data_IF_385206618366
#
_entry.id   IF_385206618366
#
_cell.length_a   1.000
_cell.length_b   1.000
_cell.length_c   1.000
_cell.angle_alpha   90.00
_cell.angle_beta   90.00
_cell.angle_gamma   90.00
#
_symmetry.space_group_name_H-M   'P 1'
#
loop_
_entity.id
_entity.type
_entity.pdbx_description
1 polymer ?
#
# COMPACT_ATOMS: atom_id res chain seq x y z
N UNK A 1 3.66 20.26 -0.55
CA UNK A 1 3.65 18.41 -0.57
C UNK A 1 4.35 18.01 -1.70
N UNK A 2 5.46 17.37 -1.70
CA UNK A 2 6.13 16.47 -2.93
C UNK A 2 5.61 14.79 -2.13
N UNK A 3 5.51 14.66 -3.68
CA UNK A 3 5.78 12.74 -3.35
C UNK A 3 7.10 12.98 -3.13
N UNK A 4 7.44 11.95 -2.20
CA UNK A 4 8.85 11.78 -2.21
C UNK A 4 9.18 10.73 -3.26
N UNK A 5 10.44 10.26 -3.38
CA UNK A 5 10.60 9.34 -4.64
C UNK A 5 9.92 7.71 -5.10
N UNK A 6 10.05 7.61 -2.93
CA UNK A 6 9.97 6.39 -2.98
C UNK A 6 7.84 6.36 -3.21
N UNK A 7 7.40 7.25 -2.77
CA UNK A 7 6.18 7.63 -2.95
C UNK A 7 5.47 7.41 -4.19
N UNK A 8 6.74 8.45 -5.16
CA UNK A 8 6.26 7.91 -6.79
C UNK A 8 6.83 6.95 -6.99
N UNK A 9 7.23 6.42 -6.86
CA UNK A 9 7.76 4.64 -7.11
C UNK A 9 6.59 3.74 -7.12
N UNK A 10 6.08 4.20 -5.67
CA UNK A 10 5.27 2.89 -5.06
C UNK A 10 3.96 2.75 -5.89
N UNK A 11 3.40 4.11 -6.35
CA UNK A 11 2.23 4.55 -7.17
C UNK A 11 2.40 4.44 -8.59
N UNK A 12 3.37 4.49 -9.22
CA UNK A 12 4.09 3.77 -10.20
C UNK A 12 3.95 2.49 -10.42
N UNK A 13 4.56 1.90 -9.28
CA UNK A 13 4.59 0.14 -9.73
C UNK A 13 3.19 -0.21 -10.16
N UNK A 14 1.98 0.33 -9.10
CA UNK A 14 0.62 -0.05 -8.74
C UNK A 14 -0.07 0.22 -10.20
N UNK A 15 0.08 1.04 -10.82
CA UNK A 15 0.24 1.41 -11.99
C UNK A 15 0.26 0.58 -13.36
N UNK A 16 1.09 0.60 -13.17
CA UNK A 16 2.36 -0.12 -14.00
C UNK A 16 1.78 -1.78 -14.19
N UNK A 17 1.66 -2.14 -13.13
CA UNK A 17 0.87 -3.59 -12.72
C UNK A 17 -0.03 -4.51 -12.93
N UNK A 18 -1.21 -3.33 -12.79
CA UNK A 18 -2.63 -2.97 -13.30
C UNK A 18 -3.04 -2.16 -14.76
N UNK A 19 -2.33 -1.21 -15.42
CA UNK A 19 -2.36 -0.77 -16.70
C UNK A 19 -1.40 -0.53 -17.23
N UNK A 20 -0.37 -1.57 -17.79
CA UNK A 20 0.64 -1.68 -18.07
C UNK A 20 1.15 0.11 -19.51
N UNK A 21 -0.15 -0.70 -20.29
CA UNK A 21 -0.18 0.27 -21.44
C UNK A 21 -0.52 1.68 -21.02
N UNK A 22 -1.02 2.22 -20.28
CA UNK A 22 -1.70 2.98 -19.88
C UNK A 22 -0.56 3.77 -19.21
N UNK A 23 -0.09 3.29 -18.33
CA UNK A 23 1.03 3.82 -17.66
C UNK A 23 2.46 4.10 -17.95
N UNK A 24 2.70 3.37 -19.48
CA UNK A 24 3.86 3.24 -20.23
C UNK A 24 3.60 4.53 -21.00
N UNK A 25 2.21 4.87 -21.30
CA UNK A 25 2.14 5.99 -22.50
C UNK A 25 2.20 7.52 -21.37
N UNK A 26 1.55 7.63 -20.17
CA UNK A 26 1.68 8.45 -19.45
C UNK A 26 3.37 9.01 -19.22
N UNK A 27 3.84 7.95 -18.79
CA UNK A 27 5.20 7.94 -18.00
C UNK A 27 6.16 8.51 -19.70
N UNK A 28 5.86 8.06 -20.71
CA UNK A 28 6.78 8.69 -21.87
C UNK A 28 6.54 9.81 -22.49
N UNK A 29 5.55 10.65 -22.01
CA UNK A 29 5.15 12.10 -22.41
C UNK A 29 6.09 13.17 -21.84
N UNK A 30 6.48 13.31 -22.99
CA UNK A 30 8.07 14.70 -22.28
C UNK A 30 6.76 15.62 -21.99
N UNK A 31 5.67 16.50 -22.02
CA UNK A 31 4.55 17.00 -20.88
C UNK A 31 5.31 17.29 -19.65
N UNK A 32 5.23 15.46 -19.19
CA UNK A 32 5.46 15.68 -17.74
C UNK A 32 6.85 16.55 -16.61
N UNK A 33 8.11 16.85 -17.85
CA UNK A 33 9.32 17.42 -17.35
C UNK A 33 8.91 18.92 -17.28
N UNK A 34 7.65 19.22 -18.01
CA UNK A 34 7.60 20.99 -18.43
C UNK A 34 6.58 21.58 -17.31
N UNK A 35 6.17 21.09 -16.68
CA UNK A 35 5.75 21.28 -15.05
C UNK A 35 7.08 22.07 -14.45
N UNK A 36 6.88 23.57 -14.22
CA UNK A 36 7.46 24.41 -13.37
C UNK A 36 7.00 23.73 -12.31
N UNK A 37 8.19 23.46 -10.77
CA UNK A 37 8.26 23.02 -9.20
C UNK A 37 6.78 24.35 -8.92
N UNK A 38 5.98 23.83 -7.76
CA UNK A 38 5.26 24.89 -7.54
C UNK A 38 5.51 24.95 -6.04
N UNK A 39 6.23 25.69 -5.32
CA UNK A 39 6.32 25.86 -3.82
C UNK A 39 7.72 24.47 -3.16
N UNK A 40 8.99 24.79 -3.53
CA UNK A 40 9.50 23.45 -3.76
C UNK A 40 9.34 22.06 -4.03
N UNK A 41 7.96 21.82 -4.43
CA UNK A 41 7.85 20.44 -4.70
C UNK A 41 8.37 20.25 -6.15
N UNK A 42 9.57 19.41 -6.46
CA UNK A 42 9.79 18.93 -7.04
C UNK A 42 9.87 17.76 -7.11
N UNK A 43 9.15 16.86 -8.42
CA UNK A 43 8.36 15.80 -8.70
C UNK A 43 10.18 15.31 -9.16
N UNK A 44 10.24 13.99 -8.18
CA UNK A 44 11.70 13.26 -8.25
C UNK A 44 11.84 12.97 -10.08
N UNK A 45 13.18 12.87 -10.48
CA UNK A 45 13.41 12.44 -12.01
C UNK A 45 12.13 11.17 -12.20
N UNK A 46 10.57 11.67 -12.64
CA UNK A 46 9.91 10.69 -12.80
C UNK A 46 10.63 9.62 -13.76
N UNK A 47 11.32 9.63 -14.76
CA UNK A 47 12.29 8.55 -15.50
C UNK A 47 12.93 7.58 -14.70
N UNK A 48 13.96 7.98 -13.73
CA UNK A 48 14.56 7.42 -12.76
C UNK A 48 13.74 6.52 -11.86
N UNK A 49 12.62 6.89 -11.94
CA UNK A 49 11.54 6.44 -10.74
C UNK A 49 10.98 5.33 -11.55
N UNK A 50 10.65 5.25 -12.77
CA UNK A 50 9.85 4.71 -14.06
C UNK A 50 10.84 3.29 -14.58
N UNK A 51 12.06 3.78 -14.63
CA UNK A 51 13.08 2.68 -14.98
C UNK A 51 13.25 1.73 -13.78
N UNK A 52 13.26 2.19 -12.36
CA UNK A 52 13.22 1.31 -11.63
C UNK A 52 11.72 0.59 -10.89
N UNK A 53 10.97 0.80 -11.62
CA UNK A 53 9.46 0.63 -11.45
C UNK A 53 9.76 -1.10 -12.22
N UNK A 54 9.85 -0.60 -13.69
CA UNK A 54 10.51 -1.70 -15.08
C UNK A 54 11.40 -2.45 -14.40
N UNK A 55 12.63 -2.16 -13.63
CA UNK A 55 13.75 -3.43 -13.30
C UNK A 55 12.62 -4.40 -12.20
N UNK A 56 12.05 -3.50 -10.96
CA UNK A 56 11.39 -4.28 -10.04
C UNK A 56 10.22 -5.28 -10.25
N UNK A 57 10.11 -5.21 -11.54
CA UNK A 57 8.75 -5.99 -12.31
C UNK A 57 9.13 -7.41 -13.16
N UNK A 58 9.84 -6.66 -13.44
CA UNK A 58 11.19 -7.88 -14.21
C UNK A 58 11.97 -8.69 -13.00
N UNK A 59 12.21 -8.15 -11.85
CA UNK A 59 12.91 -8.77 -10.97
C UNK A 59 11.92 -9.67 -9.95
N UNK A 60 10.39 -9.41 -10.09
CA UNK A 60 9.45 -10.31 -9.37
C UNK A 60 8.97 -11.45 -10.58
N UNK A 61 9.20 -11.03 -11.85
CA UNK A 61 9.03 -11.91 -12.97
C UNK A 61 9.78 -13.25 -12.83
N UNK A 62 11.00 -13.19 -12.30
CA UNK A 62 11.90 -13.90 -12.55
C UNK A 62 11.81 -14.52 -10.98
N UNK A 63 11.07 -14.40 -10.03
CA UNK A 63 10.84 -15.24 -8.61
C UNK A 63 9.86 -16.46 -9.42
N UNK A 64 9.19 -16.83 -10.41
CA UNK A 64 8.39 -18.25 -11.06
C UNK A 64 7.48 -18.28 -9.87
N UNK A 65 6.65 -17.26 -8.77
CA UNK A 65 5.88 -17.27 -8.32
C UNK A 65 4.58 -17.08 -9.61
N UNK A 66 3.80 -18.03 -9.17
CA UNK A 66 2.13 -18.34 -9.34
C UNK A 66 1.56 -17.34 -8.86
N UNK A 67 1.25 -16.18 -9.24
CA UNK A 67 0.12 -14.95 -9.11
C UNK A 67 -0.86 -15.75 -8.62
N UNK A 68 -1.69 -15.20 -7.05
CA UNK A 68 -2.58 -16.13 -6.25
C UNK A 68 -3.84 -15.16 -6.84
N UNK A 69 -4.83 -16.29 -7.52
CA UNK A 69 -6.04 -15.40 -8.03
C UNK A 69 -6.97 -15.13 -6.60
N UNK A 70 -7.87 -13.74 -7.21
CA UNK A 70 -8.97 -13.68 -6.08
C UNK A 70 -9.80 -12.36 -5.81
N UNK A 71 -10.30 -12.34 -5.26
CA UNK A 71 -11.04 -10.66 -5.02
C UNK A 71 -9.99 -10.25 -4.43
N UNK A 72 -9.95 -8.61 -4.18
CA UNK A 72 -9.40 -7.40 -3.78
C UNK A 72 -9.91 -7.19 -2.62
N UNK A 73 -9.17 -7.49 -1.41
CA UNK A 73 -9.76 -6.77 0.08
C UNK A 73 -9.21 -5.48 0.36
N UNK A 74 -10.20 -4.71 0.69
CA UNK A 74 -9.54 -3.51 1.23
C UNK A 74 -9.79 -3.18 2.23
N UNK A 75 -8.74 -3.21 2.89
CA UNK A 75 -8.81 -2.87 4.60
C UNK A 75 -8.43 -1.31 5.31
N UNK A 76 -9.52 -0.73 5.81
CA UNK A 76 -8.94 0.83 6.05
C UNK A 76 -10.38 1.33 7.28
N UNK A 77 -9.27 2.70 7.85
CA UNK A 77 -10.08 3.21 8.85
C UNK A 77 -11.58 3.58 8.43
N UNK A 78 -12.10 4.46 9.50
CA UNK A 78 -13.63 4.70 9.84
C UNK A 78 -13.63 5.20 8.20
N UNK A 79 -12.93 6.60 7.68
CA UNK A 79 -12.81 6.51 6.52
C UNK A 79 -13.48 6.03 5.47
N UNK A 80 -13.44 4.74 5.80
CA UNK A 80 -14.10 3.41 4.81
C UNK A 80 -15.32 2.70 4.85
N UNK A 81 -15.82 3.60 6.16
CA UNK A 81 -17.52 3.10 6.71
C UNK A 81 -18.81 3.20 5.57
N UNK A 82 -18.56 3.88 4.79
CA UNK A 82 -19.75 3.72 3.37
C UNK A 82 -19.53 3.12 2.54
N UNK A 83 -17.94 2.58 1.95
CA UNK A 83 -16.99 1.64 1.23
C UNK A 83 -17.67 0.40 1.52
N UNK A 84 -17.58 0.05 2.80
CA UNK A 84 -17.97 -1.32 3.54
C UNK A 84 -19.40 -1.76 3.78
N UNK A 85 -20.32 -0.77 3.38
CA UNK A 85 -21.52 -0.92 3.42
C UNK A 85 -22.09 -0.97 2.28
N UNK A 86 -21.33 -0.62 0.97
CA UNK A 86 -21.64 -1.03 -0.01
C UNK A 86 -20.74 -2.43 -0.26
N UNK A 87 -22.18 -3.47 -1.04
CA UNK A 87 -22.07 -4.55 -1.38
C UNK A 87 -20.66 -4.69 -1.92
N UNK A 88 -20.23 -6.31 -1.99
CA UNK A 88 -18.89 -6.05 -3.30
C UNK A 88 -19.23 -6.12 -4.47
N UNK A 89 -18.43 -4.71 -4.96
CA UNK A 89 -18.55 -3.75 -6.32
C UNK A 89 -17.18 -4.70 -6.83
N UNK A 90 -17.39 -5.43 -8.81
CA UNK A 90 -16.54 -5.60 -9.43
C UNK A 90 -15.18 -6.26 -8.50
N UNK A 91 -15.16 -7.15 -7.72
CA UNK A 91 -14.29 -8.19 -6.70
C UNK A 91 -13.56 -7.64 -5.85
N UNK A 92 -14.12 -6.25 -5.15
CA UNK A 92 -13.50 -5.41 -4.48
C UNK A 92 -14.36 -5.96 -2.91
N UNK A 93 -13.61 -5.92 -1.83
CA UNK A 93 -14.66 -6.58 -0.67
C UNK A 93 -13.54 -5.63 0.64
N UNK A 94 -14.12 -4.67 1.13
CA UNK A 94 -14.12 -3.50 1.65
C UNK A 94 -14.44 -3.62 3.11
N UNK A 95 -13.44 -3.38 4.11
CA UNK A 95 -13.74 -3.99 5.54
C UNK A 95 -13.08 -2.77 6.38
N UNK A 96 -13.70 -2.23 7.40
CA UNK A 96 -13.12 -1.54 8.39
C UNK A 96 -12.20 -1.97 9.36
N UNK A 97 -11.36 -1.58 9.47
CA UNK A 97 -10.63 -1.88 10.92
C UNK A 97 -9.77 -0.73 11.42
N UNK A 98 -10.32 -0.57 12.48
CA UNK A 98 -9.89 0.30 13.36
C UNK A 98 -9.06 0.11 14.48
N UNK A 99 -8.35 -1.04 15.10
CA UNK A 99 -7.46 -1.08 15.25
C UNK A 99 -6.71 -2.52 14.65
N UNK A 100 -5.43 -2.80 15.18
CA UNK A 100 -4.57 -4.21 15.07
C UNK A 100 -5.40 -5.05 14.91
N UNK A 101 -6.17 -5.37 16.53
CA UNK A 101 -6.75 -6.68 16.66
C UNK A 101 -8.38 -7.08 15.78
N UNK A 102 -8.69 -6.19 15.28
CA UNK A 102 -9.91 -5.87 13.80
C UNK A 102 -8.70 -6.65 12.80
N UNK A 103 -7.68 -5.78 12.54
CA UNK A 103 -7.03 -5.79 10.91
C UNK A 103 -6.76 -7.50 10.74
N UNK A 104 -5.82 -7.76 12.13
CA UNK A 104 -5.89 -9.31 12.16
C UNK A 104 -7.01 -10.34 11.76
N UNK A 105 -8.30 -9.84 12.54
CA UNK A 105 -9.77 -10.94 11.73
C UNK A 105 -10.04 -10.63 10.71
N UNK A 106 -10.10 -9.48 9.94
CA UNK A 106 -9.72 -8.97 8.71
C UNK A 106 -9.29 -10.34 7.72
N UNK A 107 -7.65 -10.19 8.03
CA UNK A 107 -6.89 -11.13 7.23
C UNK A 107 -7.32 -12.52 7.41
N UNK A 108 -7.86 -12.82 8.74
CA UNK A 108 -8.22 -14.36 9.39
C UNK A 108 -9.16 -14.68 7.68
N UNK A 109 -10.04 -13.93 7.77
CA UNK A 109 -11.36 -13.88 6.71
C UNK A 109 -10.71 -13.97 5.54
N UNK A 110 -9.75 -13.39 4.83
CA UNK A 110 -9.24 -13.24 3.64
C UNK A 110 -8.42 -14.36 3.30
N UNK A 111 -8.19 -15.47 3.44
CA UNK A 111 -7.16 -16.53 3.03
C UNK A 111 -7.60 -16.92 1.57
N UNK A 112 -8.57 -16.09 0.61
CA UNK A 112 -8.78 -16.74 -0.53
C UNK A 112 -8.51 -15.51 -1.20
N UNK A 113 -8.13 -14.37 -1.08
CA UNK A 113 -7.95 -13.14 -1.80
C UNK A 113 -6.73 -13.31 -2.59
N UNK A 114 -7.17 -12.78 -3.78
CA UNK A 114 -5.23 -12.28 -4.77
C UNK A 114 -4.61 -10.89 -4.26
N UNK A 115 -5.75 -10.40 -3.56
CA UNK A 115 -4.89 -8.66 -3.41
C UNK A 115 -5.11 -8.45 -1.57
N UNK A 116 -4.08 -7.91 -1.18
CA UNK A 116 -4.66 -7.18 -0.10
C UNK A 116 -4.21 -5.75 -0.21
N UNK A 117 -5.50 -4.78 0.27
CA UNK A 117 -4.78 -3.60 0.05
C UNK A 117 -4.99 -2.94 1.28
N UNK A 118 -4.37 -2.04 2.00
CA UNK A 118 -4.40 -1.92 3.73
C UNK A 118 -3.64 -0.56 4.48
N UNK A 119 -4.93 0.07 4.97
CA UNK A 119 -4.50 1.39 5.18
C UNK A 119 -4.95 1.07 6.52
N UNK A 120 -3.40 1.14 7.47
CA UNK A 120 -2.83 0.64 8.61
C UNK A 120 -4.20 1.69 9.63
N UNK A 121 -4.80 0.66 10.74
CA UNK A 121 -5.41 1.51 11.75
C UNK A 121 -4.40 2.60 12.51
N UNK A 122 -5.33 3.87 13.06
CA UNK A 122 -4.40 4.29 14.09
C UNK A 122 -4.99 4.22 15.12
N UNK A 123 -3.61 3.81 15.71
CA UNK A 123 -3.66 3.06 16.65
C UNK A 123 -1.92 3.27 17.52
N UNK A 124 -2.24 3.72 18.25
CA UNK A 124 -0.47 3.75 18.62
C UNK A 124 -0.36 3.23 20.20
N UNK A 125 -1.23 2.03 20.46
CA UNK A 125 -1.23 0.92 21.22
C UNK A 125 -1.07 -0.38 20.74
N UNK A 126 -0.62 -1.19 19.86
CA UNK A 126 -0.65 -2.66 19.66
C UNK A 126 -0.40 -3.57 20.53
N UNK A 127 -0.85 -4.51 20.97
CA UNK A 127 -0.32 -5.66 21.55
C UNK A 127 0.81 -6.44 20.60
N UNK A 128 1.68 -6.87 21.08
CA UNK A 128 3.24 -7.54 20.59
C UNK A 128 2.89 -8.99 20.00
N UNK A 129 1.60 -9.35 20.23
CA UNK A 129 1.39 -10.52 20.23
C UNK A 129 0.61 -10.73 18.70
N UNK A 130 -0.59 -9.59 18.62
CA UNK A 130 -1.43 -9.42 17.52
C UNK A 130 -0.42 -8.81 17.24
N UNK A 131 0.23 -7.58 16.65
CA UNK A 131 1.76 -7.14 15.31
C UNK A 131 2.22 -8.45 14.95
N UNK A 132 2.66 -9.34 15.05
CA UNK A 132 3.43 -10.34 15.06
C UNK A 132 2.28 -11.10 14.44
N UNK A 133 1.35 -11.65 14.83
CA UNK A 133 0.31 -12.69 13.70
C UNK A 133 0.00 -11.47 12.63
N UNK A 134 -0.31 -10.75 12.65
CA UNK A 134 -0.46 -9.44 11.20
C UNK A 134 0.64 -10.02 10.19
N UNK A 135 1.95 -9.62 10.92
CA UNK A 135 3.18 -9.81 10.26
C UNK A 135 3.09 -10.86 9.40
N UNK A 136 2.76 -12.24 10.06
CA UNK A 136 3.03 -13.20 9.71
C UNK A 136 1.81 -13.75 8.98
N UNK A 137 0.24 -13.11 9.06
CA UNK A 137 -0.33 -13.32 7.82
C UNK A 137 -0.36 -12.65 6.71
N UNK A 138 0.43 -11.49 6.68
CA UNK A 138 1.09 -10.69 5.39
C UNK A 138 2.37 -11.75 4.63
N UNK A 139 3.19 -11.97 5.78
CA UNK A 139 3.96 -13.02 5.20
C UNK A 139 3.93 -14.21 4.67
N UNK A 140 2.56 -14.99 4.98
CA UNK A 140 2.20 -16.06 4.32
C UNK A 140 0.94 -16.10 3.29
N UNK A 141 0.45 -14.72 2.99
CA UNK A 141 -0.23 -14.26 2.04
C UNK A 141 0.97 -13.78 0.55
N UNK A 142 2.16 -13.40 1.14
CA UNK A 142 3.16 -13.03 -0.17
C UNK A 142 3.47 -14.47 -0.67
N UNK A 143 3.96 -15.44 0.37
CA UNK A 143 4.62 -16.94 -0.13
C UNK A 143 3.60 -17.73 -0.86
N UNK A 144 2.39 -17.10 -0.67
CA UNK A 144 1.56 -17.68 -1.62
C UNK A 144 1.02 -16.98 -3.19
N UNK A 145 2.09 -16.47 -3.00
CA UNK A 145 1.81 -15.54 -4.98
C UNK A 145 0.77 -14.23 -4.51
N UNK A 146 0.47 -13.60 -2.87
CA UNK A 146 -0.91 -12.61 -2.86
C UNK A 146 0.12 -11.41 -3.06
N UNK A 147 -0.84 -10.15 -3.69
CA UNK A 147 -0.05 -9.11 -3.58
C UNK A 147 -0.48 -8.33 -2.45
N UNK A 148 0.13 -7.51 -1.62
CA UNK A 148 -0.13 -6.99 -0.58
C UNK A 148 0.48 -5.35 -0.65
N UNK A 149 -0.61 -4.34 -1.08
CA UNK A 149 -0.51 -3.16 -1.15
C UNK A 149 -0.78 -2.69 0.48
N UNK A 150 0.30 -1.60 0.94
CA UNK A 150 -0.27 -1.00 2.41
C UNK A 150 0.16 0.34 2.34
N UNK A 151 -0.31 1.41 3.31
CA UNK A 151 -0.75 2.71 3.64
C UNK A 151 -0.69 2.89 4.89
N UNK A 152 -0.21 4.00 4.90
CA UNK A 152 -0.58 4.42 6.46
C UNK A 152 -1.76 5.49 6.53
N UNK A 153 -2.56 5.42 7.48
CA UNK A 153 -3.91 6.42 7.34
C UNK A 153 -3.33 8.21 6.93
N UNK A 154 -3.47 8.81 6.14
CA UNK A 154 -3.18 10.39 6.17
C UNK A 154 -3.32 11.10 6.79
N UNK A 155 -2.23 12.30 6.86
CA UNK A 155 -2.18 13.01 8.34
C UNK A 155 -3.67 14.19 7.75
N UNK A 156 -4.18 14.82 9.13
CA UNK A 156 -5.19 15.71 9.19
C UNK A 156 -5.13 16.77 10.09
N UNK A 157 -4.76 17.76 10.37
CA UNK A 157 -4.62 18.28 11.49
C UNK A 157 -5.14 17.91 12.93
N UNK A 158 -6.58 17.52 12.54
CA UNK A 158 -7.35 17.05 13.39
C UNK A 158 -6.82 15.98 14.36
N UNK A 159 -6.16 14.75 13.15
CA UNK A 159 -4.86 13.87 13.60
C UNK A 159 -4.10 13.68 14.19
N UNK A 160 -3.56 14.74 13.64
CA UNK A 160 -1.89 14.98 13.86
C UNK A 160 -1.18 14.51 15.27
N UNK A 161 -1.71 14.37 16.20
CA UNK A 161 -1.37 14.49 17.68
C UNK A 161 -1.52 12.44 17.91
N UNK A 162 -2.22 12.14 17.80
CA UNK A 162 -2.55 10.67 17.12
C UNK A 162 -1.37 9.43 16.34
N UNK A 163 -1.40 10.76 15.07
CA UNK A 163 -0.20 10.00 14.20
C UNK A 163 1.17 10.36 14.81
N UNK A 164 1.21 11.24 15.34
CA UNK A 164 2.88 11.60 15.95
C UNK A 164 2.99 10.30 17.12
N UNK A 165 2.01 10.35 18.17
CA UNK A 165 1.90 9.00 18.84
C UNK A 165 2.08 7.59 18.38
N UNK A 166 1.81 7.28 17.03
CA UNK A 166 2.48 6.17 15.99
C UNK A 166 3.68 6.40 15.58
N UNK A 167 4.52 7.03 15.99
CA UNK A 167 5.84 7.20 15.01
C UNK A 167 6.53 5.45 15.23
N UNK A 168 6.36 5.47 16.79
CA UNK A 168 7.27 3.84 16.85
C UNK A 168 6.90 2.63 16.06
N UNK A 169 5.20 2.74 16.76
CA UNK A 169 4.91 1.44 15.65
C UNK A 169 4.59 1.51 14.28
N UNK A 170 4.79 2.83 13.89
CA UNK A 170 4.84 2.94 11.92
C UNK A 170 6.01 2.47 11.82
N UNK A 171 7.34 3.11 12.59
CA UNK A 171 8.93 2.71 11.97
C UNK A 171 9.02 1.40 12.48
N UNK A 172 8.51 0.97 13.27
CA UNK A 172 8.85 -0.52 13.79
C UNK A 172 8.09 -2.13 12.56
N UNK A 173 6.74 -1.64 12.37
CA UNK A 173 6.47 -1.82 11.32
C UNK A 173 6.85 -2.08 9.71
N UNK A 174 6.88 -1.01 9.49
CA UNK A 174 7.41 -0.55 8.31
C UNK A 174 9.09 -1.40 8.22
N UNK A 175 9.76 -1.19 9.35
CA UNK A 175 10.98 -1.98 8.79
C UNK A 175 10.99 -3.73 9.29
N UNK A 176 9.67 -3.64 9.58
CA UNK A 176 9.39 -5.56 9.42
C UNK A 176 8.73 -5.86 7.95
N UNK A 177 7.89 -5.09 7.95
CA UNK A 177 7.19 -5.16 6.07
C UNK A 177 8.02 -5.08 5.63
N UNK A 178 8.77 -3.74 4.86
CA UNK A 178 9.33 -3.58 3.98
C UNK A 178 10.66 -5.03 4.04
N UNK A 179 10.74 -5.72 4.75
CA UNK A 179 11.68 -6.75 4.31
C UNK A 179 10.73 -7.63 3.17
N UNK A 180 9.31 -7.82 3.17
CA UNK A 180 9.08 -8.43 2.17
C UNK A 180 7.34 -7.79 1.22
N UNK A 181 7.09 -6.79 1.79
CA UNK A 181 5.97 -6.26 0.73
C UNK A 181 6.42 -5.13 0.68
N UNK A 182 5.88 -4.47 -0.50
CA UNK A 182 6.08 -3.47 -1.18
C UNK A 182 4.80 -2.40 -0.43
N UNK A 183 5.59 -1.16 0.79
CA UNK A 183 4.93 -0.14 1.82
C UNK A 183 4.47 1.20 0.53
N UNK A 184 3.40 1.70 0.87
CA UNK A 184 3.10 2.71 0.51
C UNK A 184 3.29 3.79 1.51
N UNK A 185 4.29 4.51 1.67
CA UNK A 185 4.43 5.86 2.71
C UNK A 185 3.65 7.08 1.95
N UNK A 186 2.44 7.16 2.71
CA UNK A 186 1.62 8.75 2.10
C UNK A 186 2.02 9.37 3.45
N UNK A 187 2.77 10.66 2.90
CA UNK A 187 3.30 11.56 4.29
C UNK A 187 2.18 12.63 4.38
#
# INVERSE_FOLDING_TARGET
MCLDAETLFRILLLAYENYTEWTEFICSMNSIEKHVAIESNCVEDYRVTFARVKEEVAAEAKKNRTPKEGPTGFAAPESAFLLEKDEPRAGLVTRVATSFAQLQKVFESWTSFGTWVVVHPMESKGEVEITEEIVKLMKNHLEAGGKLITAWTPITDARKEKWMAMRQVRMTLDAIVGKFAILINCL
#
